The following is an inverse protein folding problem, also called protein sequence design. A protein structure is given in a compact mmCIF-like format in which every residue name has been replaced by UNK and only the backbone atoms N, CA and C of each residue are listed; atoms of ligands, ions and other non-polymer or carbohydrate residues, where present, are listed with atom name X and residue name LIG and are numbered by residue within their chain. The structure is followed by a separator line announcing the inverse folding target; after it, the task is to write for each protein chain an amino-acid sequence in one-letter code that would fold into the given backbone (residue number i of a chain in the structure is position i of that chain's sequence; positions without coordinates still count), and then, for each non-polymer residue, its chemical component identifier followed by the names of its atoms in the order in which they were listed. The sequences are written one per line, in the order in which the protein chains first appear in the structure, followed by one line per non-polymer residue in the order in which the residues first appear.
data_IF_386215007175
#
_entry.id   IF_386215007175
#
_cell.length_a   1.000
_cell.length_b   1.000
_cell.length_c   1.000
_cell.angle_alpha   90.00
_cell.angle_beta   90.00
_cell.angle_gamma   90.00
#
_symmetry.space_group_name_H-M   'P 1'
#
loop_
_entity.id
_entity.type
_entity.pdbx_description
1 polymer ?
#
# COMPACT_ATOMS: atom_id res chain seq x y z
N UNK A 1 27.71 11.87 26.20
CA UNK A 1 26.98 11.11 25.71
C UNK A 1 26.45 11.18 25.90
N UNK A 2 25.55 11.22 23.92
CA UNK A 2 23.97 11.15 24.80
C UNK A 2 23.43 9.53 23.66
N UNK A 3 22.59 9.00 24.75
CA UNK A 3 22.01 8.07 24.57
C UNK A 3 21.42 7.83 22.98
N UNK A 4 22.17 7.24 21.91
CA UNK A 4 21.43 6.70 20.88
C UNK A 4 19.98 5.75 21.10
N UNK A 5 19.07 6.09 20.84
CA UNK A 5 17.56 5.95 20.95
C UNK A 5 17.90 5.14 19.54
N UNK A 6 17.31 3.91 19.70
CA UNK A 6 17.34 2.94 18.50
C UNK A 6 15.35 3.24 18.28
N UNK A 7 15.53 3.86 17.10
CA UNK A 7 13.79 3.68 16.57
C UNK A 7 13.73 2.22 16.20
N UNK A 8 12.76 1.29 16.74
CA UNK A 8 12.63 0.01 16.01
C UNK A 8 11.54 0.41 15.41
N UNK A 9 11.50 -0.23 13.61
CA UNK A 9 10.33 -0.23 13.01
C UNK A 9 9.26 -0.56 13.16
N UNK A 10 8.20 0.65 12.64
CA UNK A 10 6.51 0.37 13.25
C UNK A 10 5.84 -0.92 12.64
N UNK A 11 6.68 -1.09 11.77
CA UNK A 11 6.27 -2.41 10.44
C UNK A 11 6.95 -3.50 10.06
N UNK A 12 6.42 -4.59 10.91
CA UNK A 12 7.06 -5.96 11.12
C UNK A 12 7.22 -6.40 10.08
N UNK A 13 8.06 -7.02 8.98
CA UNK A 13 7.63 -7.89 7.81
C UNK A 13 8.35 -7.52 6.58
N UNK A 14 9.36 -5.86 7.09
CA UNK A 14 10.15 -5.64 5.63
C UNK A 14 11.85 -5.94 6.03
N UNK A 15 12.50 -6.63 5.36
CA UNK A 15 14.23 -6.52 5.87
C UNK A 15 14.38 -5.07 5.31
N UNK A 16 14.93 -4.09 6.55
CA UNK A 16 15.07 -3.01 6.29
C UNK A 16 16.64 -3.38 6.46
N UNK A 17 17.16 -3.55 4.92
CA UNK A 17 18.89 -3.19 4.92
C UNK A 17 18.83 -2.13 3.82
N UNK A 18 18.44 -1.25 4.32
CA UNK A 18 18.52 0.48 3.91
C UNK A 18 19.78 1.03 4.67
N UNK A 19 20.78 0.95 4.78
CA UNK A 19 21.85 1.65 5.43
C UNK A 19 21.86 3.34 4.59
N UNK A 20 21.16 4.00 5.36
CA UNK A 20 21.02 5.70 5.57
C UNK A 20 22.49 5.88 5.92
N UNK A 21 22.58 6.34 4.10
CA UNK A 21 23.86 7.18 4.42
C UNK A 21 23.29 8.60 4.77
N UNK A 22 23.63 8.78 6.07
CA UNK A 22 23.19 10.60 6.16
C UNK A 22 23.76 11.69 5.35
N UNK A 23 23.35 11.85 4.21
CA UNK A 23 23.55 12.62 3.80
C UNK A 23 23.79 14.37 4.46
N UNK A 24 24.96 14.76 4.84
CA UNK A 24 25.06 15.91 5.18
C UNK A 24 24.72 16.88 4.44
N UNK A 25 23.46 17.94 4.84
CA UNK A 25 22.63 18.82 3.92
C UNK A 25 23.32 20.15 4.32
N UNK A 26 24.47 20.46 3.42
CA UNK A 26 25.43 21.58 3.45
C UNK A 26 24.21 22.71 2.73
N UNK A 27 22.95 22.73 2.47
CA UNK A 27 22.42 23.98 2.12
C UNK A 27 22.48 25.53 3.35
N UNK A 28 21.10 25.92 2.88
CA UNK A 28 20.57 27.27 3.54
C UNK A 28 19.62 26.16 4.85
N UNK A 29 19.92 26.93 6.21
CA UNK A 29 19.21 26.61 7.17
C UNK A 29 18.39 27.39 7.59
N UNK A 30 17.11 27.21 8.48
CA UNK A 30 16.42 26.06 8.71
C UNK A 30 16.02 25.87 7.38
N UNK A 31 15.77 24.47 6.59
CA UNK A 31 14.75 24.04 5.44
C UNK A 31 13.27 23.62 6.52
N UNK A 32 12.65 24.11 5.40
CA UNK A 32 10.91 24.10 6.04
C UNK A 32 9.88 23.86 5.08
N UNK A 33 9.40 22.32 5.56
CA UNK A 33 8.76 21.76 4.64
C UNK A 33 7.22 21.81 5.04
N UNK A 34 6.76 22.56 4.23
CA UNK A 34 5.01 22.69 4.37
C UNK A 34 4.05 22.13 3.51
N UNK A 35 3.20 21.17 4.20
CA UNK A 35 2.46 20.07 3.88
C UNK A 35 0.65 21.21 3.31
N UNK A 36 0.60 21.24 2.53
CA UNK A 36 -1.13 21.60 2.35
C UNK A 36 -2.05 20.40 2.06
N UNK A 37 -1.98 19.92 3.20
CA UNK A 37 -3.46 18.54 2.17
C UNK A 37 -4.55 19.15 1.84
N UNK A 38 -4.98 18.27 1.11
CA UNK A 38 -5.86 18.50 -0.48
C UNK A 38 -5.42 20.02 -1.05
N UNK A 39 -4.03 20.79 -0.83
CA UNK A 39 -4.08 21.61 -2.08
C UNK A 39 -3.59 20.78 -3.42
N UNK A 40 -4.60 20.53 -4.10
CA UNK A 40 -4.40 19.94 -5.65
C UNK A 40 -4.49 20.73 -6.73
N UNK A 41 -3.49 20.50 -7.99
CA UNK A 41 -4.27 21.04 -9.36
C UNK A 41 -5.46 20.20 -9.82
N UNK A 42 -6.18 21.14 -9.89
CA UNK A 42 -7.30 20.67 -11.00
C UNK A 42 -8.33 21.62 -12.04
N UNK A 43 -9.62 21.23 -12.64
CA UNK A 43 -9.51 22.16 -13.39
C UNK A 43 -10.14 23.65 -13.06
N UNK A 44 -10.51 24.57 -13.66
CA UNK A 44 -10.42 25.35 -13.41
C UNK A 44 -12.29 25.73 -13.96
N UNK A 45 -13.08 25.44 -12.77
CA UNK A 45 -14.56 25.48 -13.03
C UNK A 45 -14.69 26.22 -11.45
N UNK A 46 -16.50 25.90 -11.38
CA UNK A 46 -16.94 26.88 -10.36
C UNK A 46 -17.27 26.10 -9.16
N UNK A 47 -16.68 24.61 -9.18
CA UNK A 47 -16.56 23.51 -8.06
C UNK A 47 -15.13 24.12 -7.56
N UNK A 48 -13.97 24.07 -7.82
CA UNK A 48 -12.61 24.70 -7.81
C UNK A 48 -12.46 26.09 -6.69
N UNK A 49 -12.37 25.41 -5.33
CA UNK A 49 -12.35 26.79 -4.48
C UNK A 49 -11.05 27.17 -4.65
N UNK A 50 -9.87 26.49 -4.85
CA UNK A 50 -8.70 26.87 -5.20
C UNK A 50 -8.76 27.87 -6.11
N UNK A 51 -9.23 27.75 -7.26
CA UNK A 51 -9.11 28.74 -8.32
C UNK A 51 -10.02 29.77 -8.12
N UNK A 52 -10.73 29.61 -7.34
CA UNK A 52 -11.24 31.00 -7.22
C UNK A 52 -11.23 31.50 -6.09
N UNK A 53 -10.15 31.35 -5.40
CA UNK A 53 -9.14 32.10 -4.40
C UNK A 53 -8.85 33.06 -4.53
N UNK A 54 -8.55 34.22 -3.83
CA UNK A 54 -7.43 35.09 -3.57
C UNK A 54 -6.52 34.90 -3.41
N UNK A 55 -4.89 34.00 -3.96
CA UNK A 55 -3.77 33.60 -3.56
C UNK A 55 -2.39 34.05 -4.24
N UNK A 56 -2.45 35.18 -3.75
CA UNK A 56 -1.48 36.12 -4.60
C UNK A 56 0.25 35.79 -4.35
N UNK A 57 0.20 35.15 -3.08
CA UNK A 57 1.59 34.12 -2.75
C UNK A 57 1.92 32.85 -3.56
N UNK A 58 0.88 32.03 -3.36
CA UNK A 58 1.08 30.77 -3.78
C UNK A 58 1.14 31.30 -5.98
N UNK A 59 0.39 32.43 -6.21
CA UNK A 59 0.63 32.50 -7.44
C UNK A 59 1.59 33.29 -7.91
N UNK A 60 2.18 33.83 -6.89
CA UNK A 60 3.71 34.18 -6.96
C UNK A 60 4.83 33.32 -6.96
N UNK A 61 4.36 32.15 -6.41
CA UNK A 61 5.54 31.41 -5.72
C UNK A 61 5.47 30.37 -7.26
N UNK A 62 4.46 30.18 -7.87
CA UNK A 62 4.04 29.32 -8.93
C UNK A 62 4.73 29.45 -10.08
N UNK A 63 4.45 30.82 -9.86
CA UNK A 63 5.07 31.29 -11.30
C UNK A 63 7.00 31.95 -11.47
N UNK A 64 7.43 32.17 -9.63
CA UNK A 64 8.78 32.55 -9.82
C UNK A 64 9.98 31.58 -9.35
N UNK A 65 9.24 30.32 -8.90
CA UNK A 65 10.13 29.30 -8.85
C UNK A 65 9.82 27.96 -9.06
N UNK A 66 11.17 27.04 -9.23
CA UNK A 66 10.94 25.79 -9.71
C UNK A 66 9.69 25.15 -9.13
N UNK A 67 9.02 24.41 -10.10
CA UNK A 67 7.82 23.43 -9.11
C UNK A 67 7.78 22.01 -10.11
N UNK A 68 6.89 21.37 -9.65
CA UNK A 68 6.55 19.74 -10.17
C UNK A 68 5.57 19.22 -9.93
N UNK A 69 4.81 18.17 -10.43
CA UNK A 69 3.88 17.69 -10.51
C UNK A 69 3.94 15.96 -9.63
N UNK A 70 3.82 15.63 -8.75
CA UNK A 70 3.79 14.30 -8.63
C UNK A 70 2.45 13.40 -8.55
N UNK A 71 2.28 12.33 -8.91
CA UNK A 71 0.94 11.60 -8.72
C UNK A 71 0.69 11.26 -7.25
N UNK A 72 -0.66 11.25 -6.80
CA UNK A 72 -0.93 11.42 -5.50
C UNK A 72 -1.94 10.49 -5.33
N UNK A 73 -1.95 9.56 -6.08
CA UNK A 73 -3.11 8.05 -6.75
C UNK A 73 -2.42 7.06 -6.90
N UNK A 74 -3.46 5.31 -6.64
CA UNK A 74 -3.29 4.33 -7.13
C UNK A 74 -1.67 3.99 -6.97
N UNK A 75 -0.95 3.10 -7.74
CA UNK A 75 0.28 2.49 -7.79
C UNK A 75 1.34 2.94 -7.53
N UNK A 76 1.30 4.97 -7.80
CA UNK A 76 2.46 5.39 -7.89
C UNK A 76 2.58 5.97 -6.14
N UNK A 77 1.79 5.70 -5.44
CA UNK A 77 1.40 6.04 -3.72
C UNK A 77 1.38 4.44 -2.90
N UNK A 78 1.51 3.20 -3.54
CA UNK A 78 1.47 2.25 -3.11
C UNK A 78 -0.20 1.78 -3.05
N UNK A 79 -1.05 2.39 -3.33
CA UNK A 79 -2.76 1.98 -3.58
C UNK A 79 -3.15 1.28 -4.95
N UNK A 80 -4.13 0.11 -4.70
CA UNK A 80 -4.59 -0.61 -5.73
C UNK A 80 -4.35 0.41 -6.98
N UNK A 81 -4.02 0.02 -8.15
CA UNK A 81 -4.33 0.98 -9.51
C UNK A 81 -6.21 1.18 -9.83
N UNK A 82 -5.81 2.64 -9.77
CA UNK A 82 -7.76 3.14 -9.82
C UNK A 82 -8.04 3.88 -8.56
N UNK A 83 -7.27 3.79 -7.07
CA UNK A 83 -7.84 4.10 -6.05
C UNK A 83 -7.31 5.54 -6.21
N UNK A 84 -7.87 6.54 -5.39
CA UNK A 84 -7.66 7.33 -5.25
C UNK A 84 -7.00 7.55 -4.15
N UNK A 85 -5.92 8.63 -4.03
CA UNK A 85 -4.92 9.14 -2.92
C UNK A 85 -5.89 9.35 -1.61
N UNK A 86 -4.98 9.28 -0.89
CA UNK A 86 -5.42 9.75 0.56
C UNK A 86 -4.46 10.11 1.52
N UNK A 87 -4.63 10.91 2.79
CA UNK A 87 -3.46 11.72 3.27
C UNK A 87 -2.72 10.81 4.16
N UNK A 88 -3.45 9.53 4.81
CA UNK A 88 -2.04 8.78 5.57
C UNK A 88 -1.33 7.78 4.51
N UNK A 89 -1.55 7.29 3.43
CA UNK A 89 -0.81 6.82 2.33
C UNK A 89 0.30 8.04 1.55
N UNK A 90 -0.04 9.15 1.49
CA UNK A 90 0.48 10.30 0.79
C UNK A 90 1.51 10.84 2.31
N UNK A 91 1.01 10.70 3.52
CA UNK A 91 2.29 11.19 4.36
C UNK A 91 2.68 9.90 4.66
N UNK A 92 2.63 9.12 4.84
CA UNK A 92 3.64 7.54 4.99
C UNK A 92 5.11 7.26 3.82
N UNK A 93 4.38 8.16 2.67
CA UNK A 93 4.99 7.96 1.40
C UNK A 93 6.28 9.16 1.62
N UNK A 94 6.06 10.21 2.23
CA UNK A 94 6.62 11.73 2.50
C UNK A 94 7.83 11.04 3.09
N UNK A 95 7.30 10.57 4.72
CA UNK A 95 7.92 9.97 5.88
C UNK A 95 8.81 9.37 5.92
N UNK A 96 8.79 8.03 4.63
CA UNK A 96 9.75 6.99 4.16
C UNK A 96 10.86 7.21 2.94
N UNK A 97 10.33 8.52 2.49
CA UNK A 97 11.22 8.71 1.40
C UNK A 97 10.72 8.12 -0.31
N UNK A 98 10.50 7.43 -0.32
CA UNK A 98 10.06 5.86 -0.96
C UNK A 98 8.15 5.26 -1.02
N UNK A 99 7.86 4.75 -1.87
CA UNK A 99 6.82 4.28 -2.70
C UNK A 99 6.27 3.22 -0.89
N UNK A 100 5.58 3.02 0.07
CA UNK A 100 5.03 2.52 0.78
C UNK A 100 3.90 1.33 0.34
N UNK A 101 3.91 0.33 -0.30
CA UNK A 101 2.94 -0.24 -1.12
C UNK A 101 1.99 -0.88 0.19
N UNK A 102 0.89 -0.35 0.21
CA UNK A 102 -0.57 -0.83 0.83
C UNK A 102 -0.14 -2.72 1.21
N UNK A 103 -1.09 -3.34 1.95
CA UNK A 103 -1.10 -5.04 2.21
C UNK A 103 -1.94 -5.24 0.71
N UNK A 104 -3.57 -4.87 0.32
CA UNK A 104 -3.87 -5.16 -1.20
C UNK A 104 -2.43 -5.42 -2.10
N UNK A 105 -1.63 -4.02 -2.79
CA UNK A 105 -0.85 -4.47 -3.70
C UNK A 105 0.64 -5.56 -3.17
N UNK A 106 0.77 -5.30 -2.24
CA UNK A 106 2.39 -6.34 -1.64
C UNK A 106 1.39 -7.29 -1.79
N UNK A 107 0.69 -8.07 -1.51
CA UNK A 107 -0.03 -9.25 -1.82
C UNK A 107 -0.02 -9.56 -3.25
N UNK A 108 -0.60 -9.29 -3.93
CA UNK A 108 -0.84 -9.05 -5.35
C UNK A 108 0.54 -9.30 -6.12
N UNK A 109 1.57 -8.20 -5.51
CA UNK A 109 2.96 -7.99 -6.36
C UNK A 109 4.22 -9.70 -5.85
N UNK A 110 3.48 -10.33 -4.24
CA UNK A 110 4.03 -11.37 -4.07
C UNK A 110 3.41 -12.53 -4.96
N UNK A 111 1.92 -12.72 -5.03
CA UNK A 111 1.32 -13.57 -6.02
C UNK A 111 2.22 -13.80 -7.28
N UNK A 112 2.65 -12.66 -7.68
CA UNK A 112 2.85 -12.14 -9.35
C UNK A 112 4.59 -12.84 -9.14
N UNK A 113 5.50 -12.18 -8.78
CA UNK A 113 6.77 -12.72 -8.53
C UNK A 113 7.06 -13.81 -7.47
N UNK A 114 6.04 -14.94 -7.38
CA UNK A 114 6.14 -16.43 -6.45
C UNK A 114 6.32 -16.37 -5.45
N UNK A 115 6.82 -14.80 -4.24
CA UNK A 115 7.14 -15.12 -3.21
C UNK A 115 6.13 -15.55 -2.21
N UNK A 116 5.20 -15.35 -2.68
CA UNK A 116 4.03 -15.45 -2.01
C UNK A 116 3.74 -17.16 -1.16
N UNK A 117 4.45 -18.00 -2.42
CA UNK A 117 4.20 -19.49 -2.19
C UNK A 117 5.70 -20.04 -0.96
N UNK A 118 6.22 -18.97 -0.86
CA UNK A 118 7.11 -19.22 0.17
C UNK A 118 6.77 -18.62 1.85
N UNK A 119 5.64 -18.15 2.00
CA UNK A 119 5.54 -17.59 3.28
C UNK A 119 5.16 -18.92 4.42
N UNK A 120 6.19 -18.60 5.23
CA UNK A 120 6.63 -19.37 6.34
C UNK A 120 5.10 -20.10 7.25
N UNK A 121 4.15 -18.93 7.28
CA UNK A 121 2.90 -19.48 8.02
C UNK A 121 1.93 -20.55 7.27
N UNK A 122 2.04 -20.18 5.61
CA UNK A 122 1.45 -21.16 4.94
C UNK A 122 2.02 -22.78 4.53
N UNK A 123 3.58 -22.27 4.96
CA UNK A 123 4.38 -23.83 4.63
C UNK A 123 4.16 -24.17 5.99
N UNK A 124 4.12 -23.73 6.85
CA UNK A 124 3.54 -24.45 8.51
C UNK A 124 2.01 -25.09 8.27
N UNK A 125 1.70 -24.06 8.15
CA UNK A 125 -0.11 -24.84 7.76
C UNK A 125 -0.01 -26.33 6.42
N UNK A 126 0.52 -25.97 5.90
CA UNK A 126 0.65 -27.26 4.79
C UNK A 126 1.37 -28.53 5.68
N UNK A 127 2.52 -28.21 6.16
CA UNK A 127 3.26 -29.14 6.71
C UNK A 127 2.76 -29.82 8.36
N UNK A 128 1.82 -28.87 8.52
CA UNK A 128 0.48 -29.48 10.45
C UNK A 128 -0.27 -30.32 8.84
N UNK A 129 -1.18 -29.93 7.79
CA UNK A 129 -2.43 -30.85 7.70
C UNK A 129 -1.91 -32.03 6.98
N UNK A 130 -0.71 -31.91 6.39
CA UNK A 130 0.28 -33.48 5.68
C UNK A 130 0.72 -34.41 7.12
N UNK A 131 0.92 -33.70 7.97
CA UNK A 131 1.52 -34.73 9.19
C UNK A 131 0.07 -35.35 9.97
N UNK A 132 -0.64 -34.56 9.63
CA UNK A 132 -1.92 -34.91 10.40
C UNK A 132 -2.61 -35.58 9.92
N UNK A 133 -2.99 -35.54 8.46
CA UNK A 133 -4.06 -36.00 7.25
C UNK A 133 -5.40 -35.39 7.78
N UNK A 134 -5.21 -34.34 7.98
CA UNK A 134 -6.14 -33.18 8.39
C UNK A 134 -6.56 -32.18 7.10
N UNK A 135 -7.61 -31.53 7.33
CA UNK A 135 -8.00 -31.10 6.07
C UNK A 135 -7.60 -29.23 6.13
N UNK A 136 -7.24 -28.62 5.23
CA UNK A 136 -6.95 -27.25 5.23
C UNK A 136 -8.13 -26.71 4.92
N UNK A 137 -8.48 -25.64 6.18
CA UNK A 137 -9.16 -24.45 5.89
C UNK A 137 -9.13 -23.16 5.15
N UNK A 138 -9.93 -22.48 4.19
CA UNK A 138 -9.02 -21.10 4.03
C UNK A 138 -10.72 -20.72 3.82
N UNK A 139 -10.39 -19.01 4.93
CA UNK A 139 -11.85 -18.25 4.93
C UNK A 139 -11.27 -17.08 4.71
N UNK A 140 -12.23 -16.67 4.04
CA UNK A 140 -12.30 -14.57 3.38
C UNK A 140 -13.64 -14.43 2.65
N UNK A 141 -13.39 -13.31 2.83
CA UNK A 141 -14.29 -12.54 1.52
C UNK A 141 -13.90 -13.12 0.23
N UNK A 142 -15.00 -12.98 -0.66
CA UNK A 142 -14.90 -13.03 -2.04
C UNK A 142 -15.92 -12.16 -2.56
N UNK A 143 -14.99 -11.37 -3.94
CA UNK A 143 -15.55 -10.61 -4.94
C UNK A 143 -14.54 -10.18 -5.49
N UNK A 144 -15.20 -9.23 -6.79
CA UNK A 144 -14.38 -8.27 -7.25
C UNK A 144 -13.72 -6.75 -6.68
N UNK A 145 -13.95 -6.75 -5.40
CA UNK A 145 -13.94 -5.62 -4.47
C UNK A 145 -12.32 -4.96 -4.86
N UNK A 146 -12.23 -4.18 -4.37
CA UNK A 146 -10.23 -3.89 -4.67
C UNK A 146 -10.56 -3.01 -3.09
N UNK A 147 -10.79 -2.95 -2.18
CA UNK A 147 -10.76 -2.31 -0.82
C UNK A 147 -9.68 -3.14 -0.17
N UNK A 148 -10.48 -4.10 0.37
CA UNK A 148 -10.32 -5.05 1.36
C UNK A 148 -9.62 -6.56 0.70
N UNK A 149 -10.12 -6.82 -0.60
CA UNK A 149 -9.86 -8.36 -0.78
C UNK A 149 -10.13 -8.17 -2.36
N UNK A 150 -9.50 -9.55 -2.97
CA UNK A 150 -9.64 -9.43 -4.17
C UNK A 150 -9.58 -11.50 -4.81
N UNK A 151 -10.36 -11.40 -5.39
CA UNK A 151 -10.64 -13.02 -6.50
C UNK A 151 -9.45 -13.45 -5.73
N UNK A 152 -8.17 -13.19 -7.05
CA UNK A 152 -7.49 -13.13 -7.81
C UNK A 152 -6.53 -14.04 -6.09
N UNK A 153 -6.46 -13.33 -4.96
CA UNK A 153 -6.16 -13.46 -3.94
C UNK A 153 -6.50 -15.42 -3.24
N UNK A 154 -7.15 -15.52 -3.60
CA UNK A 154 -8.16 -16.88 -3.21
C UNK A 154 -7.64 -17.55 -4.32
N UNK A 155 -6.92 -17.84 -6.12
CA UNK A 155 -6.86 -18.36 -6.63
C UNK A 155 -5.35 -18.64 -6.71
N UNK A 156 -4.51 -17.52 -6.42
CA UNK A 156 -3.33 -17.51 -5.96
C UNK A 156 -2.94 -18.57 -4.11
N UNK A 157 -3.97 -18.49 -3.54
CA UNK A 157 -4.01 -19.91 -2.19
C UNK A 157 -4.24 -21.30 -3.07
N UNK A 158 -5.29 -20.66 -3.85
CA UNK A 158 -5.41 -22.21 -4.31
C UNK A 158 -4.05 -22.82 -5.16
N UNK A 159 -3.59 -22.21 -6.01
CA UNK A 159 -2.64 -22.05 -6.45
C UNK A 159 -1.33 -22.92 -5.67
N UNK A 160 -1.59 -22.18 -4.60
CA UNK A 160 -0.40 -22.65 -3.59
C UNK A 160 -0.67 -23.92 -2.80
N UNK A 161 -1.64 -24.41 -2.51
CA UNK A 161 -2.51 -25.52 -2.43
C UNK A 161 -2.06 -26.74 -3.00
N UNK A 162 -2.37 -26.42 -4.59
CA UNK A 162 -1.33 -27.51 -5.63
C UNK A 162 -0.30 -27.88 -5.60
N UNK A 163 0.46 -26.56 -5.75
CA UNK A 163 2.00 -26.87 -5.91
C UNK A 163 2.43 -27.39 -4.36
N UNK A 164 1.58 -26.91 -3.43
CA UNK A 164 2.03 -28.00 -2.25
C UNK A 164 1.44 -29.55 -1.86
N UNK A 165 0.82 -30.01 -3.02
CA UNK A 165 -0.03 -31.55 -3.17
C UNK A 165 -0.87 -31.57 -1.86
N UNK A 166 -1.47 -30.34 -1.09
CA UNK A 166 -2.47 -30.81 -0.48
C UNK A 166 -3.81 -31.18 -1.14
N UNK A 167 -4.50 -32.47 -0.05
CA UNK A 167 -5.50 -33.05 -0.35
C UNK A 167 -6.41 -32.74 -0.30
N UNK A 168 -6.92 -31.93 0.74
CA UNK A 168 -7.90 -31.38 0.99
C UNK A 168 -8.14 -30.40 1.40
N UNK A 169 -8.92 -29.19 0.73
CA UNK A 169 -9.19 -27.84 1.16
C UNK A 169 -10.83 -27.43 0.84
N UNK A 170 -10.87 -27.35 1.91
CA UNK A 170 -12.37 -26.59 2.51
C UNK A 170 -11.87 -25.15 2.33
N UNK A 171 -13.19 -24.43 1.36
CA UNK A 171 -13.20 -23.02 1.42
C UNK A 171 -14.55 -22.41 2.17
N UNK A 172 -14.35 -21.16 3.02
CA UNK A 172 -15.74 -20.82 3.66
C UNK A 172 -15.66 -19.40 2.86
N UNK A 173 -16.32 -18.75 2.09
CA UNK A 173 -16.43 -17.86 1.47
C UNK A 173 -17.42 -16.71 1.98
N UNK A 174 -17.26 -15.77 2.55
CA UNK A 174 -18.29 -14.53 2.59
C UNK A 174 -18.08 -13.59 1.95
N UNK A 175 -19.95 -13.63 1.43
CA UNK A 175 -20.19 -12.08 0.56
C UNK A 175 -20.26 -11.10 1.03
N UNK A 176 -20.20 -10.38 0.44
CA UNK A 176 -19.83 -8.45 0.95
C UNK A 176 -20.63 -8.12 0.13
N UNK A 177 -21.72 -7.10 1.01
CA UNK A 177 -22.36 -6.20 0.08
C UNK A 177 -22.50 -4.72 0.22
N UNK A 178 -20.95 -4.46 0.77
CA UNK A 178 -20.71 -3.07 1.34
C UNK A 178 -19.66 -2.69 0.18
N UNK A 179 -18.67 -3.37 -0.66
CA UNK A 179 -17.49 -2.80 -1.66
C UNK A 179 -17.85 -3.64 -2.80
N UNK A 180 -19.04 -4.38 -2.77
CA UNK A 180 -19.32 -5.29 -4.12
C UNK A 180 -20.96 -4.87 -4.31
N UNK A 181 -21.23 -4.95 -6.03
CA UNK A 181 -23.09 -4.88 -6.28
C UNK A 181 -23.84 -5.34 -5.44
N UNK A 182 -24.94 -5.52 -5.37
CA UNK A 182 -25.68 -6.42 -4.27
C UNK A 182 -26.35 -7.74 -5.44
N UNK A 183 -26.16 -7.55 -6.24
CA UNK A 183 -26.13 -8.44 -7.61
C UNK A 183 -25.15 -8.53 -8.17
N UNK A 184 -24.29 -9.79 -7.98
CA UNK A 184 -22.95 -10.00 -8.93
C UNK A 184 -23.03 -11.73 -8.99
#
# INVERSE_FOLDING_TARGET
MADKKEIKPIISGMPFNATYQKREYNGPKPVVLLILDGWGIGPNNAGNAIMRAKTPNMDKYWLSFPHTQLTASGEAVGLPRGEDGNTETGHLNIGAGHIVYQDLPRINMSIADGSFNNTAAFLAAVNHVKKNNSNLHIMGLIGAGGVHYNIEQLYGLLHFCKLQDVKKVLIHDFTDVRNSPQIS
#
